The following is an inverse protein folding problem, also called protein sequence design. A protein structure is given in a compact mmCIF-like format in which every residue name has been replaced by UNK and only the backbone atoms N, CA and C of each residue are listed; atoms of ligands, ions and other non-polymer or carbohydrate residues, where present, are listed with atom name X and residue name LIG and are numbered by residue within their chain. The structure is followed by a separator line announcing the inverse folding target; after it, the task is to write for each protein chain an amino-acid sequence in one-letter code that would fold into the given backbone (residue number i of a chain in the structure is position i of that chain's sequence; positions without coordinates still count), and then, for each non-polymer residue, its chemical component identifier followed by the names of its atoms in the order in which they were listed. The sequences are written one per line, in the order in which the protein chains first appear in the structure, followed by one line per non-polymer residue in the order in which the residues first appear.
data_IF_747123372150
#
_entry.id   IF_747123372150
#
_cell.length_a   1.000
_cell.length_b   1.000
_cell.length_c   1.000
_cell.angle_alpha   90.00
_cell.angle_beta   90.00
_cell.angle_gamma   90.00
#
_symmetry.space_group_name_H-M   'P 1'
#
loop_
_entity.id
_entity.type
_entity.pdbx_description
1 polymer ?
#
# COMPACT_ATOMS: atom_id res chain seq x y z
N UNK A 1 52.27 6.35 -13.15
CA UNK A 1 51.12 6.87 -13.03
C UNK A 1 49.73 6.24 -12.38
N UNK A 2 49.57 4.20 -12.41
CA UNK A 2 48.99 3.36 -12.13
C UNK A 2 48.10 3.52 -10.80
N UNK A 3 49.04 4.54 -9.98
CA UNK A 3 48.66 4.48 -7.99
C UNK A 3 47.67 5.56 -7.80
N UNK A 4 46.86 6.40 -8.97
CA UNK A 4 45.73 7.22 -9.29
C UNK A 4 44.83 6.53 -9.75
N UNK A 5 44.71 5.10 -10.17
CA UNK A 5 43.44 5.17 -10.68
C UNK A 5 42.83 4.31 -9.89
N UNK A 6 44.05 3.44 -8.69
CA UNK A 6 42.66 2.76 -7.34
C UNK A 6 42.41 3.31 -6.33
N UNK A 7 43.11 4.74 -5.94
CA UNK A 7 42.30 5.52 -5.35
C UNK A 7 40.90 6.19 -5.32
N UNK A 8 40.76 5.83 -6.88
CA UNK A 8 39.49 6.97 -7.57
C UNK A 8 38.70 5.51 -7.68
N UNK A 9 38.51 4.24 -7.95
CA UNK A 9 37.47 3.15 -7.82
C UNK A 9 37.37 2.89 -6.16
N UNK A 10 38.36 3.28 -5.73
CA UNK A 10 38.20 3.06 -3.44
C UNK A 10 37.08 3.58 -3.31
N UNK A 11 37.08 5.32 -3.65
CA UNK A 11 35.75 5.90 -3.38
C UNK A 11 34.82 5.72 -3.59
N UNK A 12 34.37 4.82 -5.21
CA UNK A 12 32.90 4.55 -5.54
C UNK A 12 32.65 3.29 -4.71
N UNK A 13 33.81 2.32 -3.97
CA UNK A 13 33.47 1.04 -3.55
C UNK A 13 32.59 1.67 -2.08
N UNK A 14 32.86 2.67 -1.72
CA UNK A 14 33.22 3.06 0.05
C UNK A 14 31.64 4.62 -0.10
N UNK A 15 30.87 4.12 -1.74
CA UNK A 15 29.56 4.80 -1.33
C UNK A 15 28.41 2.89 -1.75
N UNK A 16 29.04 2.08 -2.39
CA UNK A 16 28.25 1.21 -2.10
C UNK A 16 27.08 0.92 -1.06
N UNK A 17 27.81 0.69 0.51
CA UNK A 17 27.55 0.59 1.48
C UNK A 17 26.19 1.00 1.79
N UNK A 18 26.20 2.94 1.17
CA UNK A 18 25.28 3.73 1.87
C UNK A 18 23.89 3.16 1.22
N UNK A 19 24.38 2.64 -0.38
CA UNK A 19 22.85 2.00 -1.03
C UNK A 19 21.97 0.70 -0.73
N UNK A 20 23.48 -0.15 0.01
CA UNK A 20 22.92 -1.04 0.89
C UNK A 20 22.14 -0.83 2.09
N UNK A 21 22.19 -0.07 2.88
CA UNK A 21 21.84 0.30 3.87
C UNK A 21 20.48 0.93 3.68
N UNK A 22 20.85 1.90 2.23
CA UNK A 22 19.14 2.95 2.50
C UNK A 22 18.13 1.53 1.69
N UNK A 23 18.63 0.76 1.15
CA UNK A 23 17.86 -0.71 1.42
C UNK A 23 16.92 -1.22 2.09
N UNK A 24 17.83 -1.80 3.08
CA UNK A 24 17.10 -2.11 4.45
C UNK A 24 16.10 -1.21 5.21
N UNK A 25 16.57 0.02 5.48
CA UNK A 25 15.86 1.28 5.51
C UNK A 25 14.45 1.23 5.16
N UNK A 26 14.19 0.96 3.60
CA UNK A 26 13.11 1.27 2.73
C UNK A 26 12.56 -0.02 2.91
N UNK A 27 13.42 -1.52 2.70
CA UNK A 27 12.73 -2.79 2.58
C UNK A 27 11.30 -3.00 4.36
N UNK A 28 12.19 -2.48 5.63
CA UNK A 28 11.38 -2.22 6.92
C UNK A 28 10.49 -1.33 6.29
N UNK A 29 10.15 -0.57 5.73
CA UNK A 29 9.24 0.52 5.02
C UNK A 29 8.02 0.08 4.56
N UNK A 30 8.59 -0.71 3.22
CA UNK A 30 7.83 -1.63 2.62
C UNK A 30 7.23 -2.78 3.20
N UNK A 31 7.84 -3.48 4.50
CA UNK A 31 7.58 -4.07 5.00
C UNK A 31 6.14 -3.52 5.80
N UNK A 32 6.02 -2.62 6.36
CA UNK A 32 5.68 -1.74 7.45
C UNK A 32 4.31 -1.50 6.63
N UNK A 33 4.68 -0.86 5.27
CA UNK A 33 3.16 -0.71 4.68
C UNK A 33 2.56 -1.81 4.19
N UNK A 34 3.46 -2.94 3.38
CA UNK A 34 2.33 -4.08 3.03
C UNK A 34 1.65 -4.53 4.52
N UNK A 35 2.01 -4.61 5.57
CA UNK A 35 1.40 -4.97 6.70
C UNK A 35 0.23 -4.54 7.00
N UNK A 36 0.00 -2.55 6.73
CA UNK A 36 -1.18 -1.91 7.03
C UNK A 36 -1.62 -2.07 5.90
N UNK A 37 -1.29 -2.45 4.62
CA UNK A 37 -2.70 -2.30 3.66
C UNK A 37 -3.24 -3.51 3.54
N UNK A 38 -2.63 -4.64 4.17
CA UNK A 38 -3.19 -6.01 4.69
C UNK A 38 -4.13 -5.70 5.91
N UNK A 39 -3.51 -5.22 6.78
CA UNK A 39 -4.48 -5.17 7.71
C UNK A 39 -5.65 -3.88 7.32
N UNK A 40 -5.93 -2.98 6.74
CA UNK A 40 -6.28 -2.44 6.67
C UNK A 40 -8.20 -2.38 6.28
N UNK A 41 -8.10 -3.70 5.10
CA UNK A 41 -9.70 -4.40 4.68
C UNK A 41 -10.11 -5.37 6.01
N UNK A 42 -8.99 -5.83 6.44
CA UNK A 42 -9.75 -6.70 8.20
C UNK A 42 -9.85 -5.45 8.91
N UNK A 43 -9.52 -4.42 9.34
CA UNK A 43 -10.01 -3.27 10.38
C UNK A 43 -11.76 -2.93 9.47
N UNK A 44 -11.65 -2.55 8.44
CA UNK A 44 -12.91 -2.45 8.06
C UNK A 44 -14.22 -3.59 8.43
N UNK A 45 -13.35 -4.30 7.98
CA UNK A 45 -14.13 -5.97 8.11
C UNK A 45 -14.69 -6.05 9.50
N UNK A 46 -13.73 -6.18 10.56
CA UNK A 46 -14.16 -6.25 11.86
C UNK A 46 -15.03 -4.87 12.45
N UNK A 47 -14.75 -3.76 11.84
CA UNK A 47 -15.86 -2.46 12.77
C UNK A 47 -17.15 -3.17 12.03
N UNK A 48 -17.48 -3.39 10.79
CA UNK A 48 -18.35 -4.01 10.15
C UNK A 48 -19.37 -4.53 10.91
N UNK A 49 -18.37 -5.77 11.71
CA UNK A 49 -19.16 -6.50 12.74
C UNK A 49 -19.64 -6.39 14.03
N UNK A 50 -18.50 -5.40 14.34
CA UNK A 50 -18.75 -4.17 15.67
C UNK A 50 -19.95 -3.51 15.28
N UNK A 51 -20.09 -2.99 14.16
CA UNK A 51 -21.49 -2.06 13.96
C UNK A 51 -22.54 -2.54 14.37
N UNK A 52 -22.65 -4.32 13.52
CA UNK A 52 -23.88 -4.86 13.52
C UNK A 52 -24.43 -5.02 15.04
N UNK A 53 -23.29 -5.81 15.96
CA UNK A 53 -23.60 -6.24 17.44
C UNK A 53 -23.42 -4.87 18.37
N UNK A 54 -23.48 -3.87 18.06
CA UNK A 54 -23.86 -2.72 18.77
C UNK A 54 -25.43 -2.13 18.19
N UNK A 55 -26.23 -2.54 17.35
CA UNK A 55 -27.56 -2.21 17.23
C UNK A 55 -28.03 -3.24 17.48
N UNK A 56 -27.80 -4.64 17.14
CA UNK A 56 -28.25 -5.34 17.87
C UNK A 56 -28.83 -5.15 19.58
N UNK A 57 -27.88 -5.06 20.41
CA UNK A 57 -27.60 -4.34 21.56
C UNK A 57 -28.29 -3.19 21.95
N UNK A 58 -28.54 -2.30 21.03
CA UNK A 58 -29.73 -0.77 20.89
C UNK A 58 -30.86 -1.63 21.17
N UNK A 59 -31.31 -2.57 19.94
CA UNK A 59 -32.88 -3.12 19.87
C UNK A 59 -33.53 -3.93 20.97
N UNK A 60 -32.58 -4.57 21.25
CA UNK A 60 -32.92 -5.64 22.18
C UNK A 60 -33.15 -4.96 23.88
N UNK A 61 -32.77 -3.58 24.49
CA UNK A 61 -32.39 -2.46 25.14
C UNK A 61 -34.10 -2.09 25.58
N UNK A 62 -34.73 -2.87 26.32
CA UNK A 62 -36.23 -2.32 26.50
C UNK A 62 -36.52 -1.33 27.61
N UNK A 63 -35.60 -1.68 28.74
CA UNK A 63 -36.29 -0.91 29.90
C UNK A 63 -35.57 0.65 30.09
N UNK A 64 -35.97 1.72 30.93
CA UNK A 64 -36.13 2.84 31.03
C UNK A 64 -34.97 3.37 30.94
N UNK A 65 -34.22 2.58 32.47
CA UNK A 65 -33.09 2.81 32.85
C UNK A 65 -31.51 2.45 31.93
N UNK A 66 -31.96 0.80 31.47
CA UNK A 66 -31.07 0.98 30.31
C UNK A 66 -30.87 1.34 29.07
N UNK A 67 -32.04 2.19 28.29
CA UNK A 67 -32.31 3.10 27.05
C UNK A 67 -31.73 4.20 27.05
N UNK A 68 -31.19 4.58 28.58
CA UNK A 68 -30.11 5.63 28.41
C UNK A 68 -28.66 5.70 28.14
N UNK A 69 -28.37 4.13 28.88
CA UNK A 69 -26.87 3.63 28.38
C UNK A 69 -26.45 2.73 27.29
N UNK A 70 -27.97 2.21 26.99
CA UNK A 70 -27.36 1.46 25.25
C UNK A 70 -27.77 2.95 24.74
N UNK A 71 -28.51 3.76 24.61
CA UNK A 71 -28.38 5.11 23.73
C UNK A 71 -27.34 5.43 23.62
N UNK A 72 -26.42 6.17 24.39
CA UNK A 72 -24.95 6.38 24.48
C UNK A 72 -24.51 5.24 23.73
N UNK A 73 -24.15 3.79 24.31
CA UNK A 73 -23.13 3.07 23.41
C UNK A 73 -23.54 3.04 21.87
N UNK A 74 -24.98 3.14 21.40
CA UNK A 74 -25.09 3.68 20.25
C UNK A 74 -24.73 4.61 19.08
N UNK A 75 -24.80 5.43 20.10
CA UNK A 75 -24.47 6.89 19.50
C UNK A 75 -22.63 7.07 19.62
N UNK A 76 -22.36 6.26 20.35
CA UNK A 76 -20.84 5.99 20.33
C UNK A 76 -20.25 5.22 19.38
N UNK A 77 -21.14 4.19 19.26
CA UNK A 77 -20.77 2.80 17.88
C UNK A 77 -20.61 3.84 16.24
N UNK A 78 -21.95 4.89 16.23
CA UNK A 78 -22.38 5.78 15.58
C UNK A 78 -21.27 6.39 14.82
N UNK A 79 -21.02 7.16 16.04
CA UNK A 79 -19.51 8.13 15.55
C UNK A 79 -17.99 7.29 15.16
N UNK A 80 -18.13 6.25 15.40
CA UNK A 80 -17.12 5.40 15.69
C UNK A 80 -17.09 4.87 13.96
N UNK A 81 -18.06 4.59 13.62
CA UNK A 81 -18.52 4.10 12.45
C UNK A 81 -18.20 5.13 11.29
N UNK A 82 -18.79 6.35 11.46
CA UNK A 82 -18.94 7.45 10.30
C UNK A 82 -17.37 8.46 10.42
N UNK A 83 -16.48 8.43 11.65
CA UNK A 83 -14.59 8.56 11.43
C UNK A 83 -14.00 7.72 10.44
N UNK A 84 -14.12 6.43 10.76
CA UNK A 84 -13.25 5.49 9.85
C UNK A 84 -14.23 5.95 8.50
N UNK A 85 -15.22 5.83 8.36
CA UNK A 85 -15.68 5.59 6.67
C UNK A 85 -15.28 6.98 6.10
N UNK A 86 -15.40 8.07 7.10
CA UNK A 86 -14.90 9.52 6.60
C UNK A 86 -13.41 10.13 6.57
N UNK A 87 -12.25 9.23 6.91
CA UNK A 87 -11.41 8.71 6.92
C UNK A 87 -10.81 8.32 5.64
N UNK A 88 -11.06 7.36 5.49
CA UNK A 88 -10.91 6.00 4.28
C UNK A 88 -11.72 6.43 2.97
N UNK A 89 -12.82 7.13 3.19
CA UNK A 89 -13.65 8.19 2.56
C UNK A 89 -12.90 8.98 1.54
N UNK A 90 -12.55 10.02 2.46
CA UNK A 90 -12.11 11.01 2.14
C UNK A 90 -10.67 11.13 1.46
N UNK A 91 -9.82 9.57 2.12
CA UNK A 91 -8.34 9.36 1.91
C UNK A 91 -8.28 9.27 -0.20
N UNK A 92 -9.22 8.26 -0.18
CA UNK A 92 -9.86 7.85 -1.49
C UNK A 92 -9.94 9.16 -2.70
N UNK A 93 -11.04 10.09 -2.61
CA UNK A 93 -11.32 11.20 -2.76
C UNK A 93 -9.98 11.95 -3.14
N UNK A 94 -9.42 12.11 -2.08
CA UNK A 94 -7.70 12.87 -2.44
C UNK A 94 -7.80 12.22 -3.31
N UNK A 95 -7.39 10.86 -3.30
CA UNK A 95 -6.34 9.72 -4.49
C UNK A 95 -6.88 10.14 -5.76
N UNK A 96 -8.12 9.77 -5.54
CA UNK A 96 -8.77 10.33 -7.31
C UNK A 96 -8.80 11.55 -7.32
N UNK A 97 -8.79 12.21 -6.74
CA UNK A 97 -8.95 13.77 -7.63
C UNK A 97 -7.43 14.62 -8.02
N UNK A 98 -6.36 13.39 -6.93
CA UNK A 98 -4.93 14.31 -7.38
C UNK A 98 -3.93 13.08 -8.23
N UNK A 99 -4.99 12.09 -8.73
CA UNK A 99 -4.28 10.61 -9.82
C UNK A 99 -3.29 9.84 -8.80
N UNK A 100 -3.66 9.63 -7.70
CA UNK A 100 -2.86 8.91 -6.65
C UNK A 100 -3.07 7.55 -6.12
N UNK A 101 -4.02 7.33 -7.14
CA UNK A 101 -5.04 5.79 -7.11
C UNK A 101 -3.78 5.35 -7.36
N UNK A 102 -3.15 4.05 -6.87
CA UNK A 102 -1.74 3.72 -7.26
C UNK A 102 -2.35 2.54 -8.62
N UNK A 103 -1.42 3.17 -9.43
CA UNK A 103 -1.99 2.45 -11.08
C UNK A 103 -1.11 1.26 -10.68
N UNK A 104 -1.93 0.00 -10.39
CA UNK A 104 -1.48 -0.98 -11.19
C UNK A 104 -0.88 -0.98 -12.25
N UNK A 105 -0.01 -0.63 -12.88
CA UNK A 105 0.82 -0.81 -14.12
C UNK A 105 0.25 -2.22 -14.50
N UNK A 106 -1.21 -2.12 -15.04
CA UNK A 106 -1.72 -3.59 -15.55
C UNK A 106 -0.45 -3.39 -17.16
N UNK A 107 -0.02 -4.18 -17.17
CA UNK A 107 1.22 -4.61 -18.48
C UNK A 107 0.00 -4.32 -19.64
N UNK A 108 0.18 -3.02 -20.25
CA UNK A 108 -0.66 -2.55 -20.80
C UNK A 108 0.33 -3.35 -22.39
N UNK A 109 0.31 -4.26 -22.78
CA UNK A 109 0.34 -4.76 -24.06
C UNK A 109 0.88 -3.34 -25.16
N UNK A 110 1.63 -2.94 -25.32
CA UNK A 110 1.88 -1.48 -26.29
C UNK A 110 1.82 -2.25 -27.92
N UNK A 111 0.46 -2.48 -28.45
CA UNK A 111 0.74 -2.89 -29.43
C UNK A 111 1.49 -2.00 -30.60
N UNK A 112 2.47 -2.57 -30.83
CA UNK A 112 3.43 -1.90 -31.69
C UNK A 112 4.64 -1.92 -31.82
N UNK A 113 5.56 -3.05 -30.50
CA UNK A 113 6.87 -3.18 -30.62
C UNK A 113 7.12 -4.55 -31.75
N UNK A 114 6.89 -4.86 -32.54
CA UNK A 114 7.32 -5.76 -33.52
C UNK A 114 8.71 -6.14 -33.11
N UNK A 115 9.00 -7.41 -31.90
CA UNK A 115 10.39 -7.94 -32.13
C UNK A 115 11.12 -8.50 -33.00
N UNK A 116 11.47 -7.66 -34.33
CA UNK A 116 12.51 -7.69 -35.86
C UNK A 116 13.29 -8.50 -34.63
N UNK A 117 13.29 -9.79 -34.69
CA UNK A 117 14.84 -10.63 -34.31
C UNK A 117 15.44 -10.02 -35.90
N UNK A 118 16.86 -9.14 -35.21
CA UNK A 118 17.49 -9.40 -36.57
C UNK A 118 18.05 -10.54 -36.42
N UNK A 119 17.94 -11.33 -38.06
CA UNK A 119 18.54 -12.20 -38.59
C UNK A 119 20.03 -12.61 -38.68
N UNK A 120 20.77 -12.35 -37.17
CA UNK A 120 22.36 -11.95 -37.07
C UNK A 120 22.79 -13.74 -36.99
N UNK A 121 22.14 -14.74 -36.84
CA UNK A 121 22.40 -15.99 -37.05
C UNK A 121 22.08 -16.87 -38.43
N UNK A 122 22.99 -15.83 -39.75
CA UNK A 122 23.14 -16.20 -41.14
C UNK A 122 24.22 -15.68 -42.02
N UNK A 123 25.37 -15.25 -41.58
CA UNK A 123 26.41 -15.47 -42.03
C UNK A 123 27.86 -15.83 -41.67
N UNK A 124 28.04 -16.36 -40.61
CA UNK A 124 29.19 -16.30 -39.99
C UNK A 124 29.77 -18.23 -40.09
N UNK A 125 28.73 -18.38 -41.18
CA UNK A 125 29.39 -20.10 -41.22
C UNK A 125 29.77 -19.82 -43.02
N UNK A 126 30.40 -19.12 -43.82
CA UNK A 126 30.66 -18.80 -45.25
C UNK A 126 31.95 -18.13 -45.29
N UNK A 127 32.87 -18.74 -45.07
CA UNK A 127 34.05 -18.51 -45.70
C UNK A 127 35.66 -19.06 -45.04
#
# INVERSE_FOLDING_TARGET
MLKHLLKGTLLVSASLPMFAHAQDATSILATIGNLIQLATPILVGAAMLFFIYGVVKFITAKDSDAKGDARRIVINGIIGLIVIFSVRGLIGVVQRTFGLDGGTIENQYLPGIEYTFEDTFETKNLS
#
